data_IF_986001938080
#
_entry.id   IF_986001938080
#
_cell.length_a   1.000
_cell.length_b   1.000
_cell.length_c   1.000
_cell.angle_alpha   90.00
_cell.angle_beta   90.00
_cell.angle_gamma   90.00
#
_symmetry.space_group_name_H-M   'P 1'
#
loop_
_entity.id
_entity.type
_entity.pdbx_description
1 polymer ?
#
# COMPACT_ATOMS: atom_id res chain seq x y z
N UNK A 1 44.46 -3.31 -27.66
CA UNK A 1 45.60 -2.85 -26.51
C UNK A 1 44.75 -1.34 -25.51
N UNK A 2 44.32 -1.36 -24.44
CA UNK A 2 43.27 -0.37 -23.35
C UNK A 2 42.42 0.16 -23.80
N UNK A 3 41.28 -0.66 -23.34
CA UNK A 3 40.55 -0.33 -21.87
C UNK A 3 40.35 1.38 -21.22
N UNK A 4 39.22 2.36 -21.38
CA UNK A 4 38.67 3.06 -20.60
C UNK A 4 37.57 2.35 -19.71
N UNK A 5 37.74 1.58 -18.20
CA UNK A 5 36.67 1.50 -17.52
C UNK A 5 36.05 2.91 -16.89
N UNK A 6 34.64 2.97 -17.41
CA UNK A 6 33.60 3.61 -16.09
C UNK A 6 32.40 3.06 -16.24
N UNK A 7 32.53 1.73 -15.07
CA UNK A 7 31.79 1.89 -14.19
C UNK A 7 30.27 2.15 -14.30
N UNK A 8 29.30 1.40 -14.41
CA UNK A 8 28.92 0.71 -12.83
C UNK A 8 28.18 1.55 -11.75
N UNK A 9 26.83 2.07 -11.72
CA UNK A 9 26.40 2.41 -10.35
C UNK A 9 26.05 3.74 -10.76
N UNK A 10 24.71 3.79 -11.21
CA UNK A 10 23.45 4.85 -9.80
C UNK A 10 22.60 3.87 -10.73
N UNK A 11 21.75 3.15 -9.99
CA UNK A 11 20.45 2.24 -9.51
C UNK A 11 19.98 2.78 -8.22
N UNK A 12 19.00 3.28 -8.39
CA UNK A 12 18.85 4.21 -6.71
C UNK A 12 17.82 3.42 -7.05
N UNK A 13 17.38 2.09 -5.92
CA UNK A 13 16.74 1.11 -5.92
C UNK A 13 16.71 1.78 -3.65
N UNK A 14 15.75 2.63 -3.77
CA UNK A 14 15.05 2.92 -2.13
C UNK A 14 15.03 1.81 -2.11
N UNK A 15 15.41 1.30 -0.88
CA UNK A 15 14.89 0.54 -0.02
C UNK A 15 14.81 1.36 1.43
N UNK A 16 13.48 1.33 1.80
CA UNK A 16 13.22 1.83 3.05
C UNK A 16 12.83 0.59 3.89
N UNK A 17 13.84 0.12 4.78
CA UNK A 17 13.85 -0.64 5.77
C UNK A 17 13.43 -0.09 6.92
N UNK A 18 12.33 -0.48 7.88
CA UNK A 18 11.63 -0.06 8.37
C UNK A 18 12.46 -0.25 10.10
N UNK A 19 13.17 1.13 10.27
CA UNK A 19 13.60 1.81 11.63
C UNK A 19 12.53 2.39 12.03
N UNK A 20 12.64 2.77 13.26
CA UNK A 20 11.00 2.73 14.35
C UNK A 20 10.98 4.59 14.05
N UNK A 21 10.54 5.15 13.37
CA UNK A 21 10.48 6.09 12.74
C UNK A 21 9.54 6.10 11.54
N UNK A 22 8.14 6.69 11.36
CA UNK A 22 7.88 7.00 9.71
C UNK A 22 8.29 8.42 9.09
N UNK A 23 9.23 7.63 8.59
CA UNK A 23 10.25 8.74 7.63
C UNK A 23 9.48 8.74 5.90
N UNK A 24 8.50 9.14 6.10
CA UNK A 24 7.65 8.91 4.72
C UNK A 24 8.36 10.23 3.94
N UNK A 25 8.84 11.61 4.16
CA UNK A 25 9.50 12.54 4.07
C UNK A 25 10.82 12.17 2.83
N UNK A 26 11.67 11.06 3.52
CA UNK A 26 12.88 11.03 3.08
C UNK A 26 13.03 10.36 1.69
N UNK A 27 11.70 9.30 1.60
CA UNK A 27 11.38 8.95 0.21
C UNK A 27 11.11 10.00 -0.73
N UNK A 28 10.40 10.99 -0.68
CA UNK A 28 9.90 11.77 -1.70
C UNK A 28 11.29 13.06 -1.94
N UNK A 29 12.36 13.01 -1.14
CA UNK A 29 13.67 14.09 -0.87
C UNK A 29 14.68 13.28 -1.57
N UNK A 30 14.28 11.74 -1.74
CA UNK A 30 15.47 10.99 -2.44
C UNK A 30 15.30 11.13 -4.23
N UNK A 31 13.84 10.77 -4.31
CA UNK A 31 13.19 10.33 -5.79
C UNK A 31 13.92 11.42 -6.61
N UNK A 32 13.10 13.36 -5.99
CA UNK A 32 13.17 14.43 -6.50
C UNK A 32 14.88 14.68 -6.75
N UNK A 33 15.67 14.47 -5.40
CA UNK A 33 17.01 14.68 -5.61
C UNK A 33 17.63 13.70 -6.96
N UNK A 34 17.45 12.89 -7.14
CA UNK A 34 18.11 11.90 -8.61
C UNK A 34 17.69 12.55 -9.83
N UNK A 35 16.40 13.27 -9.63
CA UNK A 35 15.83 13.93 -10.80
C UNK A 35 16.07 15.03 -11.13
N UNK A 36 16.98 15.77 -10.10
CA UNK A 36 17.88 16.60 -10.05
C UNK A 36 19.11 17.21 -10.49
N UNK A 37 19.58 15.90 -9.57
CA UNK A 37 21.39 15.22 -10.34
C UNK A 37 21.44 14.98 -11.68
N UNK A 38 20.50 14.71 -12.16
CA UNK A 38 20.41 14.13 -13.63
C UNK A 38 20.34 15.44 -14.06
N UNK A 39 19.57 16.31 -13.90
CA UNK A 39 19.61 17.53 -14.35
C UNK A 39 20.35 18.63 -14.36
N UNK A 40 21.42 18.43 -13.19
CA UNK A 40 22.86 19.20 -13.30
C UNK A 40 23.88 18.79 -14.11
N UNK A 41 23.49 17.02 -13.98
CA UNK A 41 24.78 16.53 -15.27
C UNK A 41 24.36 16.82 -16.75
N UNK A 42 23.01 17.32 -17.06
CA UNK A 42 21.95 17.65 -18.54
C UNK A 42 23.25 19.06 -18.62
N UNK A 43 23.48 19.51 -18.04
CA UNK A 43 24.83 20.47 -18.52
C UNK A 43 26.06 20.13 -19.14
N UNK A 44 26.37 19.00 -19.44
CA UNK A 44 27.24 17.96 -20.53
C UNK A 44 26.57 17.72 -21.53
N UNK A 45 25.91 18.37 -22.37
CA UNK A 45 26.22 17.56 -23.98
C UNK A 45 24.92 16.47 -24.25
N UNK A 46 24.27 16.02 -23.08
CA UNK A 46 22.96 15.38 -23.14
C UNK A 46 21.41 15.39 -23.28
N UNK A 47 20.72 15.43 -24.94
CA UNK A 47 19.52 15.94 -24.88
C UNK A 47 18.77 14.73 -24.46
N UNK A 48 18.32 14.93 -22.74
CA UNK A 48 17.33 13.74 -22.29
C UNK A 48 16.03 14.67 -22.93
N UNK A 49 15.26 13.47 -24.09
CA UNK A 49 13.81 13.89 -24.12
C UNK A 49 12.77 14.66 -22.91
N UNK A 50 12.42 15.47 -22.62
CA UNK A 50 11.52 16.26 -21.52
C UNK A 50 10.48 14.72 -21.22
N UNK A 51 10.73 13.78 -21.72
CA UNK A 51 9.17 13.14 -22.25
C UNK A 51 9.47 11.55 -21.00
N UNK A 52 9.91 11.50 -20.46
CA UNK A 52 10.84 10.50 -19.39
C UNK A 52 10.39 10.84 -18.31
N UNK A 53 8.91 10.32 -18.34
CA UNK A 53 8.32 10.06 -16.35
C UNK A 53 9.24 9.40 -15.64
N UNK A 54 10.12 9.38 -14.47
CA UNK A 54 10.39 8.40 -13.71
C UNK A 54 9.57 7.61 -13.27
N UNK A 55 9.94 5.95 -13.04
CA UNK A 55 8.67 5.41 -12.79
C UNK A 55 9.33 4.64 -11.23
N UNK A 56 8.13 4.37 -10.58
CA UNK A 56 8.33 4.16 -9.13
C UNK A 56 8.79 2.51 -8.32
N UNK A 57 9.02 1.97 -7.73
CA UNK A 57 8.92 0.97 -7.12
C UNK A 57 8.47 1.43 -5.61
N UNK A 58 7.52 0.47 -5.14
CA UNK A 58 7.25 1.15 -3.62
C UNK A 58 7.34 -0.09 -2.86
N UNK A 59 7.73 -0.08 -2.03
CA UNK A 59 7.71 -1.53 -0.96
C UNK A 59 6.35 -1.64 0.23
N UNK A 60 5.43 -2.26 -0.18
CA UNK A 60 4.19 -1.98 0.85
C UNK A 60 3.10 -3.33 0.93
N UNK A 61 2.14 -3.11 1.93
CA UNK A 61 1.49 -4.27 2.34
C UNK A 61 1.81 -5.41 2.23
N UNK A 62 3.35 -5.84 2.62
CA UNK A 62 4.23 -7.23 3.21
C UNK A 62 3.61 -7.54 4.38
N UNK A 63 4.49 -6.60 5.02
CA UNK A 63 3.83 -7.16 7.17
C UNK A 63 3.15 -5.69 7.52
N UNK A 64 2.25 -6.23 8.06
CA UNK A 64 0.32 -5.49 8.25
C UNK A 64 -0.20 -6.70 10.01
N UNK A 65 -0.38 -5.56 10.81
CA UNK A 65 -0.83 -6.02 12.14
C UNK A 65 -2.34 -6.24 11.68
N UNK A 66 -2.87 -5.71 10.58
CA UNK A 66 -4.18 -5.55 10.42
C UNK A 66 -4.67 -5.79 8.73
N UNK A 67 -5.30 -6.67 8.05
CA UNK A 67 -5.95 -6.36 6.79
C UNK A 67 -6.42 -5.15 6.23
N UNK A 68 -6.84 -4.47 7.47
CA UNK A 68 -7.61 -3.35 6.65
C UNK A 68 -6.24 -2.35 6.37
N UNK A 69 -4.89 -2.38 7.74
CA UNK A 69 -4.00 -1.56 8.09
C UNK A 69 -3.16 -1.71 6.83
N UNK A 70 -2.80 -3.28 6.20
CA UNK A 70 -1.91 -3.56 5.21
C UNK A 70 -2.55 -2.75 3.86
N UNK A 71 -3.81 -2.91 3.66
CA UNK A 71 -4.84 -2.44 2.31
C UNK A 71 -4.63 -0.98 2.71
N UNK A 72 -4.53 -0.24 3.59
CA UNK A 72 -4.71 1.14 3.79
C UNK A 72 -3.66 1.71 3.31
N UNK A 73 -2.26 1.16 3.59
CA UNK A 73 -1.00 1.24 3.57
C UNK A 73 -0.94 1.54 2.04
N UNK A 74 -1.23 0.49 1.46
CA UNK A 74 -1.06 0.33 -0.34
C UNK A 74 -2.14 1.52 -0.82
N UNK A 75 -3.59 1.94 -0.49
CA UNK A 75 -4.48 2.75 -1.03
C UNK A 75 -3.35 4.28 -0.41
N UNK A 76 -2.57 4.51 0.78
CA UNK A 76 -1.98 5.87 0.81
C UNK A 76 -0.66 5.88 0.10
N UNK A 77 0.32 4.90 -0.22
CA UNK A 77 1.55 4.55 -1.23
C UNK A 77 0.44 5.29 -2.54
N UNK A 78 -0.31 4.91 -2.91
CA UNK A 78 -0.60 4.89 -4.51
C UNK A 78 -1.47 6.56 -4.47
N UNK A 79 -2.05 7.10 -3.47
CA UNK A 79 -2.24 8.44 -3.23
C UNK A 79 -1.29 9.39 -3.12
N UNK A 80 -0.51 9.41 -1.49
CA UNK A 80 0.88 10.31 -1.83
C UNK A 80 1.75 10.46 -2.29
N UNK A 81 2.22 9.39 -3.00
CA UNK A 81 3.37 9.17 -4.40
C UNK A 81 2.88 8.84 -5.18
N UNK A 82 1.24 9.32 -5.92
CA UNK A 82 0.31 9.81 -7.11
C UNK A 82 1.53 8.20 -8.47
N UNK A 83 0.99 7.35 -7.86
CA UNK A 83 1.54 5.67 -8.59
C UNK A 83 0.40 5.43 -9.87
N UNK A 84 1.12 5.53 -10.84
CA UNK A 84 -0.23 5.90 -11.84
C UNK A 84 0.47 4.46 -13.17
N UNK A 85 0.09 4.07 -13.88
CA UNK A 85 0.58 3.14 -15.05
C UNK A 85 2.17 2.97 -15.10
N UNK A 86 2.35 2.02 -14.97
CA UNK A 86 3.77 1.43 -15.24
C UNK A 86 4.51 1.88 -14.03
N UNK A 87 3.89 1.83 -12.76
CA UNK A 87 4.98 2.20 -11.52
C UNK A 87 4.46 0.62 -10.71
N UNK A 88 5.00 0.46 -9.61
CA UNK A 88 4.97 -0.71 -9.30
C UNK A 88 4.73 -0.90 -7.53
N UNK A 89 4.27 -1.79 -7.16
CA UNK A 89 4.57 -2.68 -5.98
C UNK A 89 4.73 -3.34 -5.49
N UNK A 90 6.22 -3.47 -4.71
CA UNK A 90 6.74 -4.41 -3.89
C UNK A 90 5.66 -4.93 -3.07
N UNK A 91 5.66 -6.42 -3.05
CA UNK A 91 5.01 -7.26 -1.96
C UNK A 91 3.29 -7.81 -2.39
N UNK A 92 3.22 -6.22 -1.86
CA UNK A 92 1.70 -6.35 -1.73
C UNK A 92 0.87 -7.55 -1.32
N UNK A 93 1.16 -8.07 -0.19
CA UNK A 93 1.15 -9.50 0.03
C UNK A 93 -0.37 -9.32 0.11
N UNK A 94 -0.76 -8.69 1.05
CA UNK A 94 -2.32 -8.46 1.39
C UNK A 94 -3.53 -8.26 0.09
N UNK A 95 -3.19 -7.87 -0.96
CA UNK A 95 -4.20 -7.82 -1.86
C UNK A 95 -4.21 -9.54 -2.24
N UNK A 96 -3.64 -10.31 -2.00
CA UNK A 96 -3.75 -11.13 -2.66
C UNK A 96 -4.10 -12.48 -1.54
N UNK A 97 -3.98 -12.38 0.07
CA UNK A 97 -4.15 -13.27 0.49
C UNK A 97 -5.92 -13.94 0.93
N UNK A 98 -6.26 -14.72 1.55
CA UNK A 98 -7.43 -15.31 1.84
C UNK A 98 -7.69 -14.33 3.23
N UNK A 99 -8.31 -13.48 3.11
CA UNK A 99 -9.19 -12.68 4.28
C UNK A 99 -9.66 -13.18 5.20
N UNK A 100 -10.78 -14.18 5.46
CA UNK A 100 -11.21 -15.35 6.16
C UNK A 100 -10.18 -16.09 6.74
N UNK A 101 -9.50 -16.77 6.06
CA UNK A 101 -8.53 -17.59 6.70
C UNK A 101 -7.28 -16.81 7.35
N UNK A 102 -6.94 -15.64 7.00
CA UNK A 102 -5.73 -15.00 7.71
C UNK A 102 -6.35 -14.24 9.64
N UNK A 103 -7.79 -13.60 9.45
CA UNK A 103 -8.42 -13.51 10.61
C UNK A 103 -8.91 -14.90 11.68
N UNK A 104 -8.75 -16.11 10.72
CA UNK A 104 -9.35 -17.16 11.88
C UNK A 104 -8.34 -17.67 12.45
N UNK A 105 -7.03 -17.72 11.60
CA UNK A 105 -5.53 -18.14 12.19
C UNK A 105 -5.60 -17.51 13.63
N UNK A 106 -5.55 -16.26 13.48
CA UNK A 106 -5.19 -14.56 14.68
C UNK A 106 -6.76 -14.60 15.85
N UNK A 107 -7.72 -15.82 15.48
CA UNK A 107 -9.21 -15.50 16.45
C UNK A 107 -9.68 -14.57 16.23
N UNK A 108 -9.76 -13.99 14.78
CA UNK A 108 -10.05 -13.04 15.15
C UNK A 108 -10.13 -11.55 15.90
N UNK A 109 -8.90 -11.79 16.64
CA UNK A 109 -7.89 -10.52 17.07
C UNK A 109 -6.77 -9.98 16.64
N UNK A 110 -6.56 -8.69 16.62
CA UNK A 110 -5.80 -7.66 16.43
C UNK A 110 -5.19 -7.14 17.30
N UNK A 111 -3.66 -6.68 17.17
CA UNK A 111 -2.76 -5.57 18.14
C UNK A 111 -2.59 -4.72 17.66
N UNK A 112 -3.31 -3.68 17.74
CA UNK A 112 -3.31 -2.22 17.17
C UNK A 112 -3.23 -1.60 17.95
N UNK A 113 -2.79 0.22 17.74
CA UNK A 113 -3.39 1.13 18.37
C UNK A 113 -4.41 1.80 18.25
N UNK A 114 -4.96 2.79 19.49
CA UNK A 114 -6.39 3.71 19.20
C UNK A 114 -5.96 4.66 17.76
N UNK A 115 -5.05 4.79 17.31
CA UNK A 115 -5.29 5.24 16.03
C UNK A 115 -4.92 4.90 14.87
N UNK A 116 -4.52 3.53 15.00
CA UNK A 116 -4.49 2.54 13.96
C UNK A 116 -5.78 1.86 13.44
N UNK A 117 -6.72 1.87 14.58
CA UNK A 117 -8.02 1.03 15.05
C UNK A 117 -9.24 2.38 14.57
N UNK A 118 -8.86 3.79 14.82
CA UNK A 118 -9.59 4.51 14.30
C UNK A 118 -9.17 5.43 12.68
N UNK A 119 -7.69 4.91 12.02
CA UNK A 119 -7.91 5.14 10.95
C UNK A 119 -8.31 4.09 9.87
N UNK A 120 -8.19 2.59 10.56
CA UNK A 120 -8.60 1.96 9.45
C UNK A 120 -10.58 1.54 9.45
N UNK A 121 -10.71 2.38 10.32
CA UNK A 121 -12.28 1.97 10.25
C UNK A 121 -12.79 3.41 9.53
N UNK A 122 -12.00 4.45 9.57
CA UNK A 122 -12.71 5.34 8.54
C UNK A 122 -12.61 5.23 7.46
N UNK A 123 -11.32 4.72 6.86
CA UNK A 123 -10.68 4.23 5.87
C UNK A 123 -11.82 3.25 5.16
N UNK A 124 -11.98 2.47 6.18
CA UNK A 124 -12.91 1.25 5.52
C UNK A 124 -14.34 2.11 5.29
N UNK A 125 -14.84 2.68 6.32
CA UNK A 125 -16.20 3.41 5.75
C UNK A 125 -16.10 4.27 4.36
N UNK A 126 -14.78 4.65 4.48
CA UNK A 126 -14.69 6.10 3.12
C UNK A 126 -14.49 4.82 1.79
N UNK A 127 -14.07 3.45 1.72
CA UNK A 127 -13.79 2.47 0.49
C UNK A 127 -15.35 1.87 0.55
N UNK A 128 -15.49 1.42 1.51
CA UNK A 128 -17.14 1.17 1.53
C UNK A 128 -18.10 2.36 0.43
N UNK A 129 -18.06 3.31 0.85
CA UNK A 129 -18.67 4.14 -0.25
C UNK A 129 -18.26 4.85 -1.68
N UNK A 130 -16.57 4.92 -1.90
CA UNK A 130 -16.47 5.16 -2.53
C UNK A 130 -16.57 3.94 -4.21
N UNK A 131 -16.73 2.64 -3.23
CA UNK A 131 -16.46 1.44 -4.17
C UNK A 131 -18.19 1.22 -4.21
N UNK A 132 -18.99 1.75 -3.88
CA UNK A 132 -20.38 2.05 -4.22
C UNK A 132 -21.12 -0.06 -3.68
N UNK A 133 -20.29 -0.39 -2.67
CA UNK A 133 -20.88 -1.80 -2.45
C UNK A 133 -21.93 -2.13 -2.00
N UNK A 134 -22.81 -2.87 -2.89
CA UNK A 134 -24.18 -2.96 -2.31
C UNK A 134 -24.42 -3.61 -0.99
N UNK A 135 -25.49 -3.60 0.01
CA UNK A 135 -25.89 -3.97 1.16
C UNK A 135 -25.02 -4.21 2.24
N UNK A 136 -24.25 -2.85 2.02
CA UNK A 136 -23.21 -2.53 2.89
C UNK A 136 -23.51 -1.05 4.02
N UNK A 137 -25.19 -1.02 4.30
CA UNK A 137 -25.36 0.27 4.94
C UNK A 137 -25.24 -0.10 6.59
N UNK A 138 -26.02 -1.60 6.83
CA UNK A 138 -25.65 -1.84 8.05
C UNK A 138 -24.40 -1.80 8.66
N UNK A 139 -23.59 -2.09 7.40
CA UNK A 139 -21.99 -2.32 8.21
C UNK A 139 -21.50 -0.68 8.27
N UNK A 140 -21.79 0.02 7.67
CA UNK A 140 -21.13 1.14 7.69
C UNK A 140 -22.04 2.04 9.01
N UNK A 141 -23.32 1.64 9.15
CA UNK A 141 -23.65 1.92 10.41
C UNK A 141 -23.07 1.46 11.88
N UNK A 142 -22.68 0.46 11.68
CA UNK A 142 -21.95 0.12 13.09
C UNK A 142 -19.80 0.43 12.82
N UNK A 143 -19.76 0.67 11.45
CA UNK A 143 -18.80 1.16 11.72
C UNK A 143 -18.22 2.58 11.76
N UNK A 144 -19.35 3.57 11.89
CA UNK A 144 -19.63 4.54 12.44
C UNK A 144 -19.68 5.11 14.19
N UNK A 145 -20.74 4.00 14.26
CA UNK A 145 -20.64 3.83 15.79
C UNK A 145 -19.24 3.71 16.33
N UNK A 146 -18.30 2.44 15.81
CA UNK A 146 -17.50 2.17 16.73
C UNK A 146 -16.35 3.05 15.96
N UNK A 147 -16.16 4.14 14.97
CA UNK A 147 -15.64 5.35 14.95
C UNK A 147 -15.98 6.29 16.09
N UNK A 148 -17.06 6.51 16.16
CA UNK A 148 -17.36 7.54 16.91
C UNK A 148 -17.10 7.57 18.19
N UNK A 149 -16.89 5.80 18.39
CA UNK A 149 -16.37 5.53 19.95
C UNK A 149 -15.11 5.94 20.13
N UNK A 150 -13.98 5.39 18.97
CA UNK A 150 -12.81 5.17 19.05
C UNK A 150 -12.25 7.27 19.14
N UNK A 151 -13.12 7.75 18.34
CA UNK A 151 -12.65 9.55 17.97
C UNK A 151 -13.26 10.06 19.12
N UNK A 152 -13.96 9.61 20.43
CA UNK A 152 -14.30 10.87 21.58
C UNK A 152 -13.27 9.99 22.71
N UNK A 153 -12.29 8.94 22.75
CA UNK A 153 -11.60 8.48 23.58
C UNK A 153 -10.32 8.95 23.04
N UNK A 154 -9.93 9.39 21.70
CA UNK A 154 -8.78 9.90 21.43
C UNK A 154 -8.92 11.45 21.37
N UNK A 155 -9.68 12.12 21.30
CA UNK A 155 -9.86 13.33 20.72
C UNK A 155 -10.81 14.33 21.94
N UNK A 156 -11.80 13.65 22.01
CA UNK A 156 -13.09 14.13 23.09
C UNK A 156 -12.88 13.92 24.89
N UNK A 157 -12.15 12.99 25.08
CA UNK A 157 -12.95 12.52 26.36
C UNK A 157 -11.66 13.34 27.52
N UNK A 158 -10.70 14.36 27.24
CA UNK A 158 -10.12 15.27 27.57
C UNK A 158 -9.99 16.45 27.29
N UNK A 159 -10.73 16.87 26.13
CA UNK A 159 -11.02 18.07 25.46
C UNK A 159 -11.29 19.45 26.15
N UNK A 160 -10.73 20.58 25.89
CA UNK A 160 -10.78 20.88 26.17
C UNK A 160 -12.25 22.32 25.60
N UNK A 161 -13.12 23.12 25.96
CA UNK A 161 -13.93 23.58 24.98
C UNK A 161 -12.90 24.54 24.20
N UNK A 162 -11.87 25.39 24.25
CA UNK A 162 -11.23 26.24 23.44
C UNK A 162 -10.78 25.70 22.13
N UNK A 163 -10.92 24.31 21.84
CA UNK A 163 -10.81 23.43 20.36
C UNK A 163 -11.76 24.32 19.05
N UNK A 164 -11.67 24.46 18.10
CA UNK A 164 -12.60 24.33 16.87
C UNK A 164 -13.64 22.98 16.81
N UNK A 165 -12.74 22.07 16.98
CA UNK A 165 -13.89 20.59 17.17
C UNK A 165 -14.95 20.74 18.27
N UNK A 166 -14.81 21.60 19.24
CA UNK A 166 -15.74 21.80 19.99
C UNK A 166 -16.16 20.25 21.06
N UNK A 167 -15.34 20.01 21.67
CA UNK A 167 -15.37 18.66 22.22
C UNK A 167 -16.35 17.87 21.49
N UNK A 168 -16.84 17.74 20.27
CA UNK A 168 -17.81 16.69 19.43
C UNK A 168 -16.83 15.83 18.61
N UNK A 169 -18.26 14.75 18.65
CA UNK A 169 -17.55 13.62 17.20
C UNK A 169 -17.43 14.73 16.13
N UNK A 170 -15.80 14.54 15.50
CA UNK A 170 -16.42 15.15 14.24
C UNK A 170 -16.53 13.65 12.88
N UNK A 171 -17.32 14.24 12.03
CA UNK A 171 -17.92 13.48 10.99
C UNK A 171 -16.99 12.36 10.38
N UNK A 172 -17.17 11.06 10.13
CA UNK A 172 -15.88 10.35 9.19
C UNK A 172 -15.13 11.19 7.79
N UNK A 173 -16.00 11.82 7.54
CA UNK A 173 -15.66 12.64 5.93
C UNK A 173 -14.59 13.87 6.07
N UNK A 174 -15.51 14.89 7.25
CA UNK A 174 -14.05 15.83 7.97
C UNK A 174 -12.54 15.18 8.01
N UNK A 175 -12.54 13.79 8.93
CA UNK A 175 -11.58 12.66 8.97
C UNK A 175 -10.54 12.32 8.21
N UNK A 176 -11.37 11.89 7.44
CA UNK A 176 -10.72 11.64 5.84
C UNK A 176 -10.38 13.00 5.12
N UNK A 177 -10.87 13.56 5.03
CA UNK A 177 -9.93 15.23 4.87
C UNK A 177 -8.87 15.37 4.99
N UNK A 178 -8.94 15.16 6.60
CA UNK A 178 -7.76 15.35 7.35
C UNK A 178 -6.47 14.39 6.72
N UNK A 179 -6.72 13.00 6.84
CA UNK A 179 -5.93 12.27 6.57
C UNK A 179 -5.61 12.35 5.12
N UNK A 180 -5.99 13.28 4.50
CA UNK A 180 -5.65 13.22 3.20
C UNK A 180 -4.36 14.19 2.91
N UNK A 181 -4.13 14.99 3.87
CA UNK A 181 -3.36 16.18 4.22
C UNK A 181 -1.94 15.38 4.77
N UNK A 182 -1.92 14.49 5.07
CA UNK A 182 -0.88 13.21 5.71
C UNK A 182 0.41 13.32 4.89
N UNK A 183 0.03 13.23 3.50
CA UNK A 183 1.15 13.31 2.59
C UNK A 183 1.89 14.48 2.74
N UNK A 184 1.60 15.81 3.35
CA UNK A 184 1.81 17.10 3.17
C UNK A 184 2.91 17.03 4.39
N UNK A 185 3.83 18.31 4.33
CA UNK A 185 4.59 18.66 5.33
C UNK A 185 3.76 18.94 6.57
N UNK A 186 3.80 18.29 7.96
CA UNK A 186 3.07 18.80 8.81
C UNK A 186 3.23 19.81 9.41
N UNK A 187 4.75 20.55 9.49
CA UNK A 187 4.60 21.85 9.93
C UNK A 187 4.09 23.05 9.15
N UNK A 188 3.81 23.05 8.18
CA UNK A 188 2.60 23.49 7.21
C UNK A 188 1.47 24.03 8.19
N UNK A 189 1.04 23.25 8.87
CA UNK A 189 -0.24 23.09 9.51
C UNK A 189 -0.16 23.46 11.28
N UNK A 190 1.10 23.26 11.81
CA UNK A 190 1.61 23.68 13.06
C UNK A 190 0.76 25.03 13.82
N UNK A 191 0.20 26.09 13.07
CA UNK A 191 -0.06 26.65 13.37
C UNK A 191 -1.49 27.24 13.62
N UNK A 192 -2.17 26.63 12.62
CA UNK A 192 -3.43 26.23 12.41
C UNK A 192 -3.73 27.39 11.10
N UNK A 193 -2.64 27.84 10.65
CA UNK A 193 -3.16 28.73 9.46
C UNK A 193 -1.29 28.31 8.22
N UNK A 194 -1.98 28.22 6.94
CA UNK A 194 -1.53 27.92 6.01
C UNK A 194 -0.39 29.27 5.65
N UNK A 195 -1.38 30.41 5.77
CA UNK A 195 -0.75 31.39 5.29
C UNK A 195 0.41 32.16 5.47
N UNK A 196 1.35 31.98 7.00
CA UNK A 196 2.19 31.67 7.68
C UNK A 196 3.48 31.18 7.31
N UNK A 197 3.60 30.05 6.48
CA UNK A 197 4.32 29.04 6.73
C UNK A 197 5.21 29.92 5.22
N UNK A 198 6.44 30.09 5.60
CA UNK A 198 7.42 30.57 4.32
C UNK A 198 7.95 28.94 3.42
N UNK A 199 7.49 29.25 2.35
CA UNK A 199 7.97 28.31 1.31
C UNK A 199 9.51 27.68 1.47
N UNK A 200 9.78 26.35 1.93
CA UNK A 200 10.96 25.82 2.42
C UNK A 200 11.12 25.21 0.53
N UNK A 201 12.90 24.91 0.32
CA UNK A 201 12.80 24.32 -0.73
C UNK A 201 12.34 22.87 -1.26
N UNK A 202 12.11 22.48 -0.34
CA UNK A 202 11.35 21.03 -0.36
C UNK A 202 9.49 20.90 -0.49
N UNK A 203 8.88 22.22 0.09
CA UNK A 203 7.68 22.26 0.24
C UNK A 203 7.80 22.61 -1.80
N UNK A 204 8.53 22.78 -2.36
CA UNK A 204 7.92 22.37 -4.06
C UNK A 204 7.81 20.92 -4.79
N UNK A 205 7.95 19.83 -4.01
CA UNK A 205 7.66 18.51 -4.61
C UNK A 205 6.22 18.36 -3.63
N UNK A 206 5.70 19.47 -2.88
CA UNK A 206 4.23 18.99 -2.22
C UNK A 206 2.78 18.68 -3.50
N UNK A 207 2.31 17.51 -3.08
CA UNK A 207 1.32 17.45 -4.23
C UNK A 207 0.44 18.23 -4.75
N UNK A 208 -0.43 19.21 -3.91
CA UNK A 208 -0.72 19.88 -3.85
C UNK A 208 0.37 21.14 -4.58
N UNK A 209 0.16 21.36 -5.91
CA UNK A 209 -0.47 22.71 -6.53
C UNK A 209 -1.27 23.45 -5.32
N UNK A 210 -1.02 24.59 -4.53
CA UNK A 210 -1.34 25.10 -3.45
C UNK A 210 -3.10 26.00 -3.89
N UNK A 211 -3.45 25.63 -5.03
CA UNK A 211 -4.86 25.94 -5.93
C UNK A 211 -5.76 25.81 -4.55
N UNK A 212 -5.60 27.37 -3.85
CA UNK A 212 -7.09 27.21 -3.73
C UNK A 212 -8.21 26.74 -3.15
N UNK A 213 -7.98 25.45 -2.55
CA UNK A 213 -8.99 24.62 -1.62
C UNK A 213 -8.70 25.51 -0.72
N UNK A 214 -10.30 25.95 -0.24
CA UNK A 214 -10.65 26.05 1.46
C UNK A 214 -10.49 25.25 2.15
N UNK A 215 -9.70 24.62 2.88
CA UNK A 215 -9.63 23.81 3.59
C UNK A 215 -10.53 23.74 5.04
N UNK A 216 -11.24 23.44 5.22
CA UNK A 216 -11.91 23.86 6.94
C UNK A 216 -10.75 24.08 7.34
N UNK A 217 -10.93 24.73 8.70
CA UNK A 217 -10.57 24.94 9.85
C UNK A 217 -10.41 23.64 10.95
N UNK A 218 -11.85 22.63 10.98
CA UNK A 218 -11.99 21.68 11.26
C UNK A 218 -10.58 20.74 10.96
N UNK A 219 -10.62 20.62 9.83
CA UNK A 219 -9.42 19.56 9.19
C UNK A 219 -8.21 19.77 9.26
N UNK A 220 -7.73 21.23 9.29
CA UNK A 220 -6.57 21.42 9.54
C UNK A 220 -6.19 21.50 11.01
N UNK A 221 -7.52 21.43 11.85
CA UNK A 221 -7.14 21.28 13.52
C UNK A 221 -6.85 19.62 13.68
N UNK A 222 -7.94 18.85 13.00
CA UNK A 222 -7.52 17.82 13.19
C UNK A 222 -6.42 16.86 12.63
N UNK A 223 -5.81 17.62 11.62
CA UNK A 223 -4.40 17.71 11.27
C UNK A 223 -3.29 17.58 12.03
N UNK A 224 -3.11 18.96 12.76
CA UNK A 224 -2.64 19.34 13.55
C UNK A 224 -2.53 18.68 15.05
N UNK A 225 -3.73 18.41 15.46
CA UNK A 225 -3.93 17.66 16.75
C UNK A 225 -3.22 16.26 16.76
N UNK A 226 -3.67 15.44 15.14
CA UNK A 226 -2.97 14.48 15.09
C UNK A 226 -1.51 14.15 15.08
N UNK A 227 -0.61 14.91 14.69
CA UNK A 227 0.83 15.22 14.94
C UNK A 227 1.55 15.98 15.76
N UNK A 228 0.71 16.65 16.67
CA UNK A 228 1.59 17.83 17.66
C UNK A 228 0.70 18.03 18.95
N UNK A 229 -0.59 17.48 18.93
CA UNK A 229 -1.51 17.42 20.16
C UNK A 229 -0.94 15.82 21.10
N UNK A 230 0.03 16.42 22.10
CA UNK A 230 0.77 15.41 22.45
C UNK A 230 -0.34 14.29 23.54
N UNK A 231 -1.18 14.81 23.88
CA UNK A 231 -2.35 13.89 24.41
C UNK A 231 -3.23 13.28 23.58
N UNK A 232 -3.35 13.82 22.99
CA UNK A 232 -4.00 12.94 21.64
C UNK A 232 -2.90 11.58 20.78
N UNK A 233 -1.74 12.33 20.87
CA UNK A 233 -0.95 11.32 20.50
C UNK A 233 -0.43 10.27 22.07
N UNK A 234 -0.25 10.19 22.85
CA UNK A 234 -0.74 9.93 24.31
C UNK A 234 -1.63 9.13 24.11
N UNK A 235 -2.65 9.50 24.24
CA UNK A 235 -4.01 7.89 23.83
C UNK A 235 -4.40 7.11 22.61
N UNK A 236 -3.96 7.71 21.62
CA UNK A 236 -4.17 7.12 20.50
C UNK A 236 -3.10 6.12 20.13
N UNK A 237 -1.50 6.08 20.69
CA UNK A 237 -0.94 5.45 20.85
C UNK A 237 -0.96 4.58 21.55
N UNK A 238 -2.04 4.21 22.67
CA UNK A 238 -2.12 3.05 23.31
C UNK A 238 -2.49 1.86 22.44
N UNK A 239 -2.00 0.92 22.57
CA UNK A 239 -2.05 -0.44 22.05
C UNK A 239 -3.45 -1.35 23.11
N UNK A 240 -4.11 -2.15 22.06
CA UNK A 240 -5.12 -3.09 22.49
C UNK A 240 -5.45 -3.93 21.67
N UNK A 241 -6.05 -5.17 22.12
CA UNK A 241 -6.82 -6.17 21.78
C UNK A 241 -8.15 -5.79 21.17
N UNK A 242 -8.03 -5.93 19.64
CA UNK A 242 -8.89 -5.07 18.66
C UNK A 242 -9.68 -6.67 18.56
N UNK A 243 -11.11 -6.48 18.42
CA UNK A 243 -11.48 -8.09 17.91
C UNK A 243 -12.66 -7.82 17.11
N UNK A 244 -11.99 -8.06 15.64
CA UNK A 244 -12.30 -7.79 13.68
C UNK A 244 -13.64 -8.71 14.01
N UNK A 245 -15.30 -8.09 14.10
CA UNK A 245 -16.02 -8.76 13.62
C UNK A 245 -16.39 -8.89 12.16
N UNK A 246 -17.32 -9.88 12.22
CA UNK A 246 -17.62 -11.02 10.69
C UNK A 246 -18.10 -9.72 9.49
N UNK A 247 -18.82 -9.04 10.15
CA UNK A 247 -19.28 -7.61 9.54
C UNK A 247 -18.30 -6.96 8.83
N UNK A 248 -16.98 -6.67 9.73
CA UNK A 248 -15.33 -6.31 8.96
C UNK A 248 -15.16 -7.03 8.08
N UNK A 249 -14.75 -8.13 8.64
CA UNK A 249 -13.96 -9.30 7.64
C UNK A 249 -14.92 -9.38 6.31
N UNK A 250 -16.17 -9.38 6.38
CA UNK A 250 -16.77 -9.16 4.97
C UNK A 250 -16.83 -7.68 4.15
N UNK A 251 -16.38 -6.53 4.99
CA UNK A 251 -16.47 -5.69 4.27
C UNK A 251 -14.69 -5.06 3.66
N UNK A 252 -13.82 -5.43 4.47
CA UNK A 252 -12.46 -5.61 4.29
C UNK A 252 -12.26 -6.69 2.99
N UNK A 253 -13.00 -7.91 2.85
CA UNK A 253 -13.17 -8.64 1.55
C UNK A 253 -13.05 -8.37 0.52
N UNK A 254 -14.66 -7.60 0.40
CA UNK A 254 -15.45 -6.64 -0.11
C UNK A 254 -14.17 -5.57 -1.20
N UNK A 255 -13.61 -4.64 -0.04
CA UNK A 255 -12.79 -3.76 -0.41
C UNK A 255 -11.40 -4.24 -0.78
N UNK A 256 -10.80 -5.80 -0.70
CA UNK A 256 -9.73 -5.78 -0.84
C UNK A 256 -10.08 -6.33 -2.90
N UNK A 257 -11.21 -6.78 -3.03
CA UNK A 257 -11.59 -7.25 -4.35
C UNK A 257 -11.53 -5.76 -5.33
N UNK A 258 -12.37 -4.62 -4.63
CA UNK A 258 -12.90 -3.51 -5.39
C UNK A 258 -11.30 -2.94 -5.92
N UNK A 259 -10.10 -2.91 -4.75
CA UNK A 259 -8.91 -2.68 -5.12
C UNK A 259 -8.37 -3.27 -5.72
N UNK A 260 -8.41 -4.40 -5.41
CA UNK A 260 -7.43 -4.98 -6.65
C UNK A 260 -8.18 -4.96 -8.75
N UNK A 261 -9.18 -4.24 -8.32
CA UNK A 261 -9.84 -4.11 -9.85
C UNK A 261 -9.34 -2.67 -10.08
N UNK A 262 -9.37 -1.99 -9.05
CA UNK A 262 -8.47 -0.34 -9.01
C UNK A 262 -7.56 -0.37 -9.97
N UNK A 263 -6.13 -0.96 -9.30
CA UNK A 263 -4.95 -1.07 -9.07
C UNK A 263 -4.92 -1.84 -10.68
N UNK A 264 -5.41 -2.88 -10.95
CA UNK A 264 -5.47 -3.69 -12.60
C UNK A 264 -5.97 -2.65 -13.39
N UNK A 265 -6.81 -1.30 -13.63
CA UNK A 265 -7.03 -0.25 -14.53
C UNK A 265 -6.52 0.84 -13.93
N UNK A 266 -5.36 1.15 -13.19
CA UNK A 266 -4.82 1.83 -13.14
C UNK A 266 -3.37 1.57 -14.03
N UNK A 267 -3.62 0.29 -13.70
CA UNK A 267 -2.10 -0.33 -14.64
C UNK A 267 -0.84 -0.27 -13.84
N UNK A 268 -1.26 -0.45 -12.62
CA UNK A 268 0.11 -0.66 -11.63
C UNK A 268 0.52 -1.76 -11.11
N UNK A 269 1.50 -2.38 -11.60
CA UNK A 269 2.48 -3.87 -11.64
C UNK A 269 2.57 -4.26 -10.12
N UNK A 270 2.08 -5.56 -9.73
CA UNK A 270 2.54 -6.01 -8.49
C UNK A 270 4.13 -6.75 -8.23
N UNK A 271 4.90 -6.71 -7.66
CA UNK A 271 6.25 -7.41 -7.64
C UNK A 271 6.07 -8.49 -6.55
N UNK A 272 5.97 -9.86 -7.13
CA UNK A 272 6.00 -10.45 -5.74
C UNK A 272 7.39 -11.17 -5.70
N UNK A 273 7.66 -11.56 -4.41
CA UNK A 273 8.99 -12.13 -4.26
C UNK A 273 9.16 -13.29 -3.37
N UNK A 274 8.60 -14.88 -4.33
CA UNK A 274 7.99 -15.91 -3.73
C UNK A 274 8.46 -16.47 -2.49
N UNK A 275 10.31 -16.41 -2.19
CA UNK A 275 10.98 -16.65 -0.91
C UNK A 275 10.93 -15.61 0.31
N UNK A 276 11.19 -14.62 -0.01
CA UNK A 276 11.38 -13.11 0.71
C UNK A 276 9.92 -13.16 1.28
N UNK A 277 8.53 -13.55 0.75
CA UNK A 277 7.06 -13.42 0.91
C UNK A 277 7.01 -14.34 1.88
N UNK A 278 7.60 -15.70 1.66
CA UNK A 278 7.19 -16.59 2.74
C UNK A 278 8.01 -16.59 3.82
N UNK A 279 8.97 -16.07 3.65
CA UNK A 279 10.05 -15.61 4.82
C UNK A 279 9.15 -14.55 5.89
N UNK A 280 8.80 -13.40 5.41
CA UNK A 280 8.22 -12.27 5.97
C UNK A 280 6.87 -12.71 6.37
N UNK A 281 6.35 -13.08 5.89
CA UNK A 281 4.35 -12.95 5.96
C UNK A 281 4.09 -14.33 7.24
N UNK A 282 2.50 -14.41 7.26
CA UNK A 282 2.03 -15.54 8.02
C UNK A 282 1.94 -16.67 7.50
N UNK A 283 2.34 -16.96 6.00
CA UNK A 283 2.36 -17.94 5.37
C UNK A 283 2.98 -18.81 5.42
N UNK A 284 3.36 -20.37 5.05
CA UNK A 284 4.56 -20.96 4.78
C UNK A 284 4.61 -21.72 4.10
N UNK A 285 3.87 -21.69 3.23
CA UNK A 285 3.59 -23.16 2.05
C UNK A 285 3.37 -21.80 0.69
N UNK A 286 4.20 -22.25 -0.52
CA UNK A 286 4.62 -21.47 -1.80
C UNK A 286 3.05 -22.26 -2.52
N UNK A 287 2.18 -22.70 -2.43
CA UNK A 287 0.82 -23.38 -2.93
C UNK A 287 0.09 -22.18 -2.23
N UNK A 288 0.28 -21.91 -1.61
CA UNK A 288 -1.18 -20.98 -0.96
C UNK A 288 0.06 -19.73 -1.28
N UNK A 289 1.06 -18.74 -2.20
CA UNK A 289 1.59 -17.54 -2.08
C UNK A 289 0.27 -16.52 -3.19
N UNK A 290 -0.21 -15.76 -2.52
CA UNK A 290 -0.80 -14.58 -2.92
C UNK A 290 -1.04 -14.51 -4.10
N UNK A 291 0.30 -14.54 -5.19
CA UNK A 291 0.18 -14.22 -6.68
C UNK A 291 -0.48 -15.38 -7.37
N UNK A 292 -1.10 -15.85 -6.94
CA UNK A 292 -2.29 -17.21 -7.63
C UNK A 292 -3.29 -16.92 -7.14
N UNK A 293 -3.79 -16.04 -6.34
CA UNK A 293 -5.01 -15.33 -6.36
C UNK A 293 -5.18 -13.62 -6.87
N UNK A 294 -3.74 -13.06 -7.05
CA UNK A 294 -3.83 -12.09 -7.62
C UNK A 294 -3.80 -12.32 -9.21
N UNK A 295 -3.94 -13.61 -9.81
CA UNK A 295 -3.31 -13.72 -11.53
C UNK A 295 -3.32 -15.70 -10.85
N UNK A 296 -4.48 -15.72 -11.87
CA UNK A 296 -5.05 -17.53 -12.19
C UNK A 296 -4.95 -17.71 -13.59
N UNK A 297 -5.05 -16.90 -14.50
CA UNK A 297 -5.18 -17.69 -15.44
C UNK A 297 -4.19 -18.19 -16.25
N UNK A 298 -4.63 -19.62 -17.17
CA UNK A 298 -4.41 -20.64 -17.07
C UNK A 298 -3.93 -21.54 -15.90
N UNK A 299 -3.85 -21.39 -14.53
CA UNK A 299 -4.18 -22.39 -13.80
C UNK A 299 -6.26 -22.85 -13.85
N UNK A 300 -7.08 -22.44 -14.25
CA UNK A 300 -8.32 -23.27 -14.24
C UNK A 300 -8.86 -23.10 -15.59
N UNK A 301 -9.82 -24.14 -16.02
CA UNK A 301 -10.43 -24.24 -17.23
C UNK A 301 -11.72 -23.64 -16.57
N UNK A 302 -12.30 -23.42 -15.72
CA UNK A 302 -13.10 -23.04 -15.34
C UNK A 302 -13.09 -21.04 -15.44
N UNK A 303 -13.87 -20.73 -16.82
CA UNK A 303 -14.20 -19.46 -16.65
C UNK A 303 -14.76 -18.84 -15.60
N UNK A 304 -15.70 -19.40 -14.85
CA UNK A 304 -15.93 -18.76 -13.60
C UNK A 304 -14.91 -18.55 -12.37
N UNK A 305 -14.32 -19.80 -12.07
CA UNK A 305 -13.32 -19.22 -11.25
C UNK A 305 -11.92 -18.45 -11.96
N UNK A 306 -11.74 -18.18 -13.00
CA UNK A 306 -10.63 -17.20 -13.52
C UNK A 306 -10.98 -15.71 -13.73
N UNK A 307 -12.31 -16.08 -13.75
CA UNK A 307 -13.08 -14.58 -13.55
C UNK A 307 -13.50 -13.97 -12.18
N UNK A 308 -13.04 -14.85 -11.48
CA UNK A 308 -13.34 -14.39 -10.07
C UNK A 308 -12.05 -13.75 -9.36
N UNK A 309 -11.15 -13.12 -10.23
CA UNK A 309 -9.70 -13.13 -9.70
C UNK A 309 -9.52 -11.95 -10.92
N UNK A 310 -9.00 -10.38 -10.56
CA UNK A 310 -8.98 -9.48 -11.24
C UNK A 310 -7.77 -9.92 -12.49
N UNK A 311 -6.98 -10.74 -12.34
CA UNK A 311 -6.03 -10.79 -13.58
C UNK A 311 -4.83 -9.34 -13.47
N UNK A 312 -4.42 -9.63 -11.98
CA UNK A 312 -3.24 -8.28 -12.12
C UNK A 312 -2.14 -8.48 -12.32
N UNK A 313 -1.61 -7.36 -13.33
CA UNK A 313 0.11 -7.33 -13.70
C UNK A 313 0.71 -7.24 -12.76
N UNK A 314 1.17 -8.72 -12.51
CA UNK A 314 2.52 -9.63 -11.72
C UNK A 314 3.16 -9.83 -12.37
N UNK A 315 4.42 -9.85 -11.58
CA UNK A 315 5.99 -10.58 -11.54
C UNK A 315 6.51 -11.27 -10.38
N UNK A 316 7.40 -11.97 -10.98
CA UNK A 316 7.95 -12.98 -9.83
C UNK A 316 9.89 -12.51 -9.81
N UNK A 317 10.15 -11.52 -8.56
CA UNK A 317 11.69 -11.27 -8.49
C UNK A 317 11.77 -12.09 -7.11
N UNK A 318 13.64 -11.32 -7.28
CA UNK A 318 14.22 -12.01 -5.97
C UNK A 318 14.64 -10.91 -4.67
N UNK A 319 13.80 -10.44 -4.82
CA UNK A 319 13.73 -8.77 -4.01
C UNK A 319 15.11 -8.48 -3.58
N UNK A 320 15.61 -9.09 -2.44
CA UNK A 320 17.25 -8.88 -2.00
C UNK A 320 18.01 -10.61 -2.28
N UNK A 321 18.84 -10.53 -3.74
CA UNK A 321 19.93 -11.31 -3.35
C UNK A 321 21.11 -11.04 -2.57
N UNK A 322 21.16 -10.49 -1.79
CA UNK A 322 22.95 -10.10 -0.91
C UNK A 322 21.85 -11.00 0.29
N UNK A 323 20.73 -10.93 0.70
CA UNK A 323 20.19 -11.49 1.89
C UNK A 323 19.46 -13.00 1.97
N UNK A 324 18.70 -13.16 0.20
CA UNK A 324 18.09 -14.61 0.48
C UNK A 324 18.87 -15.45 -0.56
N UNK A 325 20.07 -15.28 -1.10
CA UNK A 325 21.10 -16.29 -1.76
C UNK A 325 20.44 -16.92 -2.61
N UNK A 326 19.43 -16.06 -3.50
CA UNK A 326 18.24 -16.48 -4.34
C UNK A 326 18.74 -16.08 -5.55
N UNK A 327 18.25 -16.82 -6.90
CA UNK A 327 18.06 -16.70 -7.93
C UNK A 327 16.86 -16.53 -8.87
N UNK A 328 16.50 -15.52 -9.53
CA UNK A 328 15.50 -15.46 -10.49
C UNK A 328 14.61 -16.91 -10.92
N UNK A 329 15.61 -17.90 -11.31
CA UNK A 329 15.26 -18.95 -11.78
C UNK A 329 14.76 -20.12 -10.91
N UNK A 330 15.39 -19.75 -9.31
CA UNK A 330 15.19 -20.42 -8.22
C UNK A 330 13.29 -19.87 -7.79
N UNK A 331 13.57 -18.47 -7.90
CA UNK A 331 12.10 -18.40 -7.51
C UNK A 331 10.89 -18.88 -8.22
N UNK A 332 11.42 -19.06 -9.58
CA UNK A 332 10.15 -19.53 -10.92
C UNK A 332 10.38 -20.92 -10.18
N UNK A 333 11.29 -21.92 -10.00
CA UNK A 333 11.06 -23.40 -9.94
C UNK A 333 10.71 -23.72 -8.13
N UNK A 334 10.66 -22.59 -7.37
CA UNK A 334 10.00 -22.64 -6.06
C UNK A 334 8.27 -22.63 -6.04
N UNK A 335 8.00 -21.88 -7.19
CA UNK A 335 6.58 -21.47 -7.74
C UNK A 335 6.15 -23.21 -8.11
N UNK A 336 6.77 -23.41 -9.32
CA UNK A 336 6.71 -24.53 -10.28
C UNK A 336 6.33 -25.72 -9.49
N UNK A 337 7.59 -26.13 -8.77
CA UNK A 337 7.49 -27.16 -7.80
C UNK A 337 6.15 -27.29 -7.00
N UNK A 338 6.02 -25.97 -6.11
CA UNK A 338 4.76 -25.88 -5.09
C UNK A 338 3.62 -26.11 -5.86
N UNK A 339 3.25 -25.46 -7.12
CA UNK A 339 2.25 -26.27 -7.74
C UNK A 339 2.00 -27.50 -8.59
N UNK A 340 2.73 -27.88 -8.81
CA UNK A 340 2.93 -29.73 -9.06
C UNK A 340 2.99 -30.42 -7.59
N UNK A 341 3.43 -30.11 -6.77
CA UNK A 341 2.82 -30.52 -5.11
C UNK A 341 1.34 -30.67 -4.51
N UNK A 342 0.74 -29.55 -5.30
CA UNK A 342 -0.66 -29.00 -4.97
C UNK A 342 -1.76 -29.62 -5.49
N UNK A 343 -2.51 -30.09 -4.22
CA UNK A 343 -3.63 -31.33 -4.34
C UNK A 343 -4.68 -30.78 -3.95
N UNK A 344 -5.82 -31.16 -4.35
CA UNK A 344 -7.36 -31.05 -3.64
C UNK A 344 -7.48 -32.12 -2.47
N UNK A 345 -8.97 -31.71 -2.46
CA UNK A 345 -9.03 -32.80 -0.83
C UNK A 345 -9.25 -34.22 -0.98
N UNK A 346 -9.08 -34.65 -1.98
CA UNK A 346 -8.96 -36.36 -2.74
C UNK A 346 -7.67 -36.67 -3.17
N UNK A 347 -6.75 -35.70 -2.71
CA UNK A 347 -5.22 -36.53 -3.20
C UNK A 347 -4.88 -35.96 -4.41
N UNK A 348 -5.60 -35.77 -5.38
CA UNK A 348 -5.83 -35.31 -6.84
C UNK A 348 -4.72 -33.98 -7.11
N UNK A 349 -3.57 -33.85 -7.98
CA UNK A 349 -2.89 -32.87 -8.49
C UNK A 349 -4.13 -31.57 -8.99
N UNK A 350 -3.66 -30.70 -8.11
CA UNK A 350 -4.68 -29.17 -8.72
C UNK A 350 -4.71 -29.28 -9.95
N UNK A 351 -3.07 -28.96 -10.46
CA UNK A 351 -2.95 -28.42 -11.46
C UNK A 351 -1.74 -29.33 -12.37
N UNK A 352 -1.97 -29.58 -13.83
CA UNK A 352 -1.32 -30.21 -14.63
C UNK A 352 0.06 -29.33 -14.96
N UNK A 353 1.17 -30.58 -15.41
CA UNK A 353 2.30 -29.75 -15.97
C UNK A 353 2.08 -28.46 -17.22
N UNK A 354 1.76 -28.58 -18.28
CA UNK A 354 0.98 -27.44 -19.01
C UNK A 354 0.58 -26.42 -18.62
N UNK A 355 -0.20 -26.56 -17.00
CA UNK A 355 -1.18 -25.57 -17.14
C UNK A 355 -0.01 -24.51 -16.11
N UNK A 356 1.30 -25.46 -15.20
CA UNK A 356 2.04 -24.48 -14.83
C UNK A 356 2.96 -23.67 -15.69
N UNK A 357 3.37 -24.63 -16.35
CA UNK A 357 4.29 -23.67 -17.14
C UNK A 357 3.88 -22.62 -18.38
N UNK A 358 2.47 -22.75 -18.86
CA UNK A 358 1.71 -21.56 -19.45
C UNK A 358 2.06 -20.97 -17.95
N UNK A 359 0.99 -20.74 -17.26
CA UNK A 359 0.85 -20.08 -16.15
C UNK A 359 2.16 -18.97 -16.00
N UNK A 360 3.34 -19.90 -15.47
CA UNK A 360 5.30 -19.01 -14.94
C UNK A 360 5.29 -18.04 -16.11
N UNK A 361 5.03 -18.66 -17.50
CA UNK A 361 5.78 -18.27 -18.79
C UNK A 361 4.87 -16.79 -18.95
N UNK A 362 3.87 -17.19 -18.92
CA UNK A 362 2.79 -15.63 -18.76
C UNK A 362 3.41 -14.89 -17.34
N UNK A 363 3.85 -15.09 -16.97
CA UNK A 363 4.25 -13.81 -15.39
C UNK A 363 5.64 -13.69 -15.91
N UNK A 364 6.68 -14.39 -16.24
CA UNK A 364 8.07 -14.11 -16.90
C UNK A 364 7.69 -13.14 -17.72
N UNK A 365 6.74 -13.36 -19.44
CA UNK A 365 6.53 -12.07 -19.95
C UNK A 365 6.09 -10.52 -19.50
N UNK A 366 5.33 -10.77 -18.49
CA UNK A 366 4.95 -9.48 -17.64
C UNK A 366 5.91 -8.87 -16.48
N UNK A 367 6.73 -9.81 -15.82
CA UNK A 367 7.64 -9.17 -15.55
C UNK A 367 9.03 -8.51 -16.25
N UNK A 368 9.04 -8.91 -17.64
CA UNK A 368 9.96 -8.39 -18.62
C UNK A 368 9.11 -6.92 -19.33
N UNK A 369 8.02 -7.07 -19.16
CA UNK A 369 7.71 -5.70 -19.58
C UNK A 369 7.10 -4.93 -18.45
N UNK A 370 7.35 -5.04 -17.29
CA UNK A 370 7.08 -4.29 -15.98
C UNK A 370 8.93 -3.98 -15.95
N UNK A 371 10.09 -3.95 -16.95
CA UNK A 371 11.11 -3.41 -16.51
C UNK A 371 10.97 -2.02 -17.00
N UNK A 372 11.71 -1.11 -16.37
CA UNK A 372 12.33 0.02 -16.89
C UNK A 372 12.70 0.33 -18.09
N UNK A 373 12.13 0.29 -18.77
CA UNK A 373 13.08 0.45 -20.64
C UNK A 373 13.51 1.35 -20.75
N UNK A 374 14.39 2.04 -20.75
CA UNK A 374 14.61 3.37 -21.65
C UNK A 374 14.20 3.43 -22.87
N UNK A 375 13.29 4.11 -23.20
CA UNK A 375 12.91 4.78 -24.85
C UNK A 375 13.83 5.54 -25.40
N UNK A 376 15.21 4.76 -25.93
CA UNK A 376 16.39 5.47 -26.70
C UNK A 376 15.51 6.53 -28.04
#
# INVERSE_FOLDING_TARGET
MGILKISKDILYSIKVERGDEREESVFKEAYVKDEKELNSIIHQNIVINKSNKLRATYHVGEDFLDCADGLRAIDEAIYYLDLTHGDRLGHAIVLGIDIFEWYRKKNNKVHLTKHDILDNIAWLIMKLREYNIEGTSETVEKLTSLYNKYYTEIYVAMDSEDYATNSTVIPVDNYMEAWKLRGDNPEVYMNGDIESYGMRYWDRCDRREREKLEISKTVIELYRRYHYDNRVKHIGYKKEVFKVEMYMINAINQVQKCMQDELSMKGIAIECNPSSNVLISNFARYDKHPIINMYNLGLTIDEDKAAQHTQMFVSINTDDQGVFDTLIENEFALMGIALEKAKDENGKPLYNQAMIYDWLDRIRKMGIEQSFKFIN
#
